data_IF_736979180515
#
_entry.id   IF_736979180515
#
_cell.length_a   1.000
_cell.length_b   1.000
_cell.length_c   1.000
_cell.angle_alpha   90.00
_cell.angle_beta   90.00
_cell.angle_gamma   90.00
#
_symmetry.space_group_name_H-M   'P 1'
#
loop_
_entity.id
_entity.type
_entity.pdbx_description
1 polymer ?
#
# COMPACT_ATOMS: atom_id res chain seq x y z
N UNK A 1 11.29 -2.80 16.51
CA UNK A 1 11.47 -2.79 15.04
C UNK A 1 12.66 -3.46 14.12
N UNK A 2 13.37 -4.25 15.05
CA UNK A 2 14.35 -4.53 14.68
C UNK A 2 14.47 -5.80 13.99
N UNK A 3 12.84 -6.60 14.10
CA UNK A 3 12.53 -7.84 13.78
C UNK A 3 11.78 -8.18 12.79
N UNK A 4 11.54 -6.80 11.62
CA UNK A 4 10.75 -7.21 10.51
C UNK A 4 11.34 -7.52 9.02
N UNK A 5 13.09 -7.19 9.70
CA UNK A 5 14.31 -7.51 8.33
C UNK A 5 14.03 -8.85 8.01
N UNK A 6 14.60 -9.37 9.12
CA UNK A 6 14.83 -10.56 9.50
C UNK A 6 13.63 -11.65 8.59
N UNK A 7 12.29 -11.18 9.03
CA UNK A 7 11.26 -11.87 8.24
C UNK A 7 10.90 -12.14 6.49
N UNK A 8 11.81 -10.66 6.33
CA UNK A 8 11.98 -10.46 4.31
C UNK A 8 12.32 -11.35 4.01
N UNK A 9 13.70 -11.63 4.86
CA UNK A 9 15.29 -12.34 4.01
C UNK A 9 15.00 -13.53 4.30
N UNK A 10 14.36 -14.45 5.66
CA UNK A 10 14.83 -15.87 5.99
C UNK A 10 13.62 -16.85 5.17
N UNK A 11 12.82 -16.16 4.24
CA UNK A 11 11.35 -16.87 4.13
C UNK A 11 12.23 -18.00 2.22
N UNK A 12 13.31 -17.90 1.86
CA UNK A 12 14.22 -18.78 0.49
C UNK A 12 15.29 -19.61 1.58
N UNK A 13 16.11 -19.34 2.46
CA UNK A 13 17.13 -20.08 3.53
C UNK A 13 16.52 -20.80 4.30
N UNK A 14 16.72 -22.03 4.06
CA UNK A 14 15.91 -23.28 5.38
C UNK A 14 17.18 -23.85 4.66
N UNK A 15 18.42 -23.29 4.87
CA UNK A 15 19.41 -23.80 4.74
C UNK A 15 20.64 -23.14 6.19
N UNK A 16 20.58 -22.22 6.43
CA UNK A 16 21.86 -21.90 7.57
C UNK A 16 21.40 -20.67 8.06
N UNK A 17 20.74 -21.55 9.64
CA UNK A 17 20.62 -20.41 10.80
C UNK A 17 21.97 -20.27 11.17
N UNK A 18 23.23 -19.62 11.14
CA UNK A 18 24.55 -19.20 11.53
C UNK A 18 25.47 -18.67 10.68
N UNK A 19 24.89 -17.42 9.89
CA UNK A 19 25.59 -16.62 9.39
C UNK A 19 26.31 -15.84 10.40
N UNK A 20 27.24 -16.03 11.17
CA UNK A 20 28.00 -15.11 12.06
C UNK A 20 27.93 -13.69 11.05
N UNK A 21 27.27 -12.64 11.86
CA UNK A 21 27.10 -10.96 11.18
C UNK A 21 28.66 -10.54 11.15
N UNK A 22 29.32 -10.77 10.71
CA UNK A 22 30.81 -10.28 11.25
C UNK A 22 31.19 -9.16 10.53
N UNK A 23 31.47 -8.20 11.05
CA UNK A 23 31.89 -6.82 10.49
C UNK A 23 33.57 -6.73 9.79
N UNK A 24 33.57 -6.18 9.01
CA UNK A 24 34.73 -6.01 7.95
C UNK A 24 35.03 -4.77 8.41
N UNK A 25 36.38 -4.54 7.79
CA UNK A 25 36.55 -3.43 7.34
C UNK A 25 37.03 -3.32 5.34
N UNK A 26 36.13 -2.54 4.67
CA UNK A 26 36.25 -2.72 3.27
C UNK A 26 36.86 -0.97 3.14
N UNK A 27 37.77 -1.36 2.01
CA UNK A 27 38.45 -0.12 1.36
C UNK A 27 37.37 0.86 0.93
N UNK A 28 37.48 1.93 0.88
CA UNK A 28 36.25 2.64 0.85
C UNK A 28 36.59 3.14 -0.52
N UNK A 29 37.68 2.90 -1.49
CA UNK A 29 37.27 3.08 -3.02
C UNK A 29 36.79 1.91 -3.65
N UNK A 30 36.66 0.47 -2.67
CA UNK A 30 36.40 -0.57 -3.65
C UNK A 30 34.74 -0.53 -3.35
N UNK A 31 34.08 0.57 -2.88
CA UNK A 31 32.46 0.01 -2.43
C UNK A 31 32.12 1.35 -3.57
N UNK A 32 30.75 0.93 -4.29
CA UNK A 32 30.21 1.85 -5.52
C UNK A 32 28.67 1.83 -4.49
N UNK A 33 27.83 2.60 -4.95
CA UNK A 33 26.55 3.62 -4.79
C UNK A 33 25.95 2.50 -5.25
N UNK A 34 24.67 2.38 -4.63
CA UNK A 34 23.50 1.35 -5.17
C UNK A 34 22.89 1.90 -5.94
N UNK A 35 22.92 1.95 -7.71
CA UNK A 35 21.79 2.17 -8.66
C UNK A 35 20.82 2.37 -8.35
N UNK A 36 20.03 1.57 -7.53
CA UNK A 36 18.63 1.79 -6.68
C UNK A 36 18.22 2.58 -5.91
N UNK A 37 19.14 3.46 -5.54
CA UNK A 37 18.81 4.59 -4.55
C UNK A 37 17.98 5.56 -4.96
N UNK A 38 16.77 6.12 -4.95
CA UNK A 38 16.40 7.36 -4.59
C UNK A 38 16.59 8.33 -4.43
N UNK A 39 17.53 8.48 -3.78
CA UNK A 39 17.80 9.70 -2.78
C UNK A 39 19.06 10.43 -3.77
N UNK A 40 18.90 11.26 -4.58
CA UNK A 40 19.81 11.98 -5.42
C UNK A 40 20.30 13.36 -4.34
N UNK A 41 19.39 13.87 -3.57
CA UNK A 41 20.02 15.18 -2.89
C UNK A 41 19.78 15.23 -1.77
N UNK A 42 21.29 15.19 -0.96
CA UNK A 42 21.88 14.96 0.06
C UNK A 42 21.94 16.59 0.77
N UNK A 43 21.83 16.81 2.05
CA UNK A 43 21.82 18.08 2.33
C UNK A 43 23.37 17.96 2.92
N UNK A 44 24.50 18.94 1.86
CA UNK A 44 26.08 18.38 2.90
C UNK A 44 26.27 19.34 4.17
N UNK A 45 25.58 20.05 4.73
CA UNK A 45 25.81 20.26 6.29
C UNK A 45 25.50 18.95 7.09
N UNK A 46 24.51 18.56 6.67
CA UNK A 46 24.05 16.98 7.44
C UNK A 46 24.62 16.18 7.51
N UNK A 47 25.97 15.83 6.30
CA UNK A 47 27.10 14.75 5.84
C UNK A 47 27.89 15.72 6.64
N UNK A 48 28.30 16.69 6.49
CA UNK A 48 29.12 17.17 7.63
C UNK A 48 29.59 17.45 9.45
N UNK A 49 28.10 17.69 9.64
CA UNK A 49 27.85 17.09 11.14
C UNK A 49 27.53 15.45 11.11
N UNK A 50 27.28 14.56 10.53
CA UNK A 50 27.67 13.94 10.56
C UNK A 50 28.89 13.17 10.32
N UNK A 51 29.81 13.52 9.69
CA UNK A 51 31.41 13.62 9.66
C UNK A 51 31.80 13.94 10.79
N UNK A 52 31.96 14.92 11.22
CA UNK A 52 32.41 15.60 12.84
C UNK A 52 31.93 14.23 13.58
N UNK A 53 30.88 13.75 13.99
CA UNK A 53 30.28 12.77 15.18
C UNK A 53 31.39 11.71 14.47
N UNK A 54 30.82 10.98 13.18
CA UNK A 54 32.06 9.57 13.05
C UNK A 54 33.71 10.15 12.94
N UNK A 55 34.24 11.30 12.92
CA UNK A 55 35.69 11.34 13.72
C UNK A 55 35.74 11.62 15.21
N UNK A 56 34.98 11.82 15.64
CA UNK A 56 35.49 11.53 17.39
C UNK A 56 34.91 10.01 17.57
N UNK A 57 33.82 9.48 17.44
CA UNK A 57 33.11 8.14 17.76
C UNK A 57 33.43 7.21 17.12
N UNK A 58 33.99 6.92 15.83
CA UNK A 58 33.72 5.87 14.81
C UNK A 58 32.66 5.58 14.43
N UNK A 59 32.50 4.89 13.77
CA UNK A 59 31.42 4.16 12.60
C UNK A 59 30.66 3.29 13.43
N UNK A 60 29.80 3.97 14.61
CA UNK A 60 29.08 2.86 15.96
C UNK A 60 28.30 1.98 14.88
N UNK A 61 27.60 2.66 14.06
CA UNK A 61 26.83 1.31 13.08
C UNK A 61 27.38 1.22 11.25
N UNK A 62 27.62 -0.06 11.22
CA UNK A 62 28.42 -0.64 9.88
C UNK A 62 27.29 -0.60 8.94
N UNK A 63 28.13 0.15 8.08
CA UNK A 63 27.12 -0.18 6.53
C UNK A 63 26.72 -1.10 6.45
N UNK A 64 26.08 -1.33 5.39
CA UNK A 64 25.80 -3.26 4.56
C UNK A 64 26.17 -3.21 2.91
N UNK A 65 27.30 -4.08 2.74
CA UNK A 65 27.51 -4.12 1.10
C UNK A 65 26.85 -5.81 1.05
N UNK A 66 27.20 -5.68 -0.50
CA UNK A 66 27.29 -7.03 -1.06
C UNK A 66 28.74 -7.24 -1.95
N UNK A 67 29.00 -8.35 -2.27
CA UNK A 67 29.95 -9.06 -3.14
C UNK A 67 29.89 -8.67 -4.20
N UNK A 68 30.19 -8.24 -5.62
CA UNK A 68 29.63 -8.12 -6.73
C UNK A 68 31.30 -8.20 -7.53
N UNK A 69 31.43 -9.36 -7.92
CA UNK A 69 32.82 -9.65 -8.46
C UNK A 69 33.48 -8.68 -7.61
N UNK A 70 34.45 -8.02 -7.89
CA UNK A 70 35.61 -7.08 -7.22
C UNK A 70 35.64 -6.12 -6.60
N UNK A 71 34.25 -5.58 -6.46
CA UNK A 71 33.86 -4.31 -5.62
C UNK A 71 32.54 -5.24 -4.88
N UNK A 72 32.31 -3.94 -3.84
CA UNK A 72 31.16 -4.04 -2.98
C UNK A 72 30.33 -3.41 -3.73
N UNK A 73 29.12 -3.62 -3.53
CA UNK A 73 27.79 -2.61 -3.93
C UNK A 73 26.99 -2.30 -1.90
N UNK A 74 26.82 -1.19 -2.11
CA UNK A 74 26.54 -0.82 -1.19
C UNK A 74 24.44 -0.32 -1.05
N UNK A 75 24.17 -1.56 0.27
CA UNK A 75 22.67 -1.62 -0.02
C UNK A 75 22.02 -0.72 1.01
N UNK A 76 23.12 -0.42 2.25
CA UNK A 76 22.45 0.71 3.32
C UNK A 76 23.63 1.27 4.05
N UNK A 77 23.90 2.67 4.29
CA UNK A 77 24.50 3.71 5.27
C UNK A 77 24.88 4.64 4.20
N UNK A 78 24.59 4.59 3.16
CA UNK A 78 24.99 6.44 1.84
C UNK A 78 25.58 6.49 2.63
N UNK A 79 24.77 7.50 3.70
CA UNK A 79 25.15 8.78 4.37
C UNK A 79 26.33 8.59 5.29
N UNK A 80 26.69 7.94 5.66
CA UNK A 80 27.83 7.32 6.09
C UNK A 80 29.06 6.80 5.52
N UNK A 81 28.63 6.34 4.46
CA UNK A 81 29.63 5.96 3.30
C UNK A 81 30.72 7.41 2.91
N UNK A 82 29.45 8.47 2.42
CA UNK A 82 29.57 9.95 2.01
C UNK A 82 30.49 10.52 3.23
N UNK A 83 29.85 10.77 4.30
CA UNK A 83 30.82 11.04 5.33
C UNK A 83 32.25 10.64 5.97
N UNK A 84 32.57 9.24 5.47
CA UNK A 84 33.87 8.77 5.65
C UNK A 84 34.41 9.01 4.23
N UNK A 85 33.83 9.01 2.93
CA UNK A 85 34.85 9.68 2.42
C UNK A 85 35.02 11.70 2.48
N UNK A 86 34.23 12.01 3.33
CA UNK A 86 34.41 13.57 2.98
C UNK A 86 35.79 13.53 4.38
N UNK A 87 35.81 12.34 5.20
CA UNK A 87 36.91 12.52 6.19
C UNK A 87 38.00 12.27 5.57
N UNK A 88 38.46 11.00 4.48
CA UNK A 88 39.48 10.93 3.69
C UNK A 88 39.56 9.41 3.93
N UNK A 89 38.79 8.73 5.03
CA UNK A 89 39.41 7.82 5.46
C UNK A 89 39.34 6.64 4.41
N UNK A 90 40.52 5.28 4.46
CA UNK A 90 40.88 4.52 3.55
C UNK A 90 40.00 3.35 3.79
N UNK A 91 39.24 2.99 5.02
CA UNK A 91 38.47 1.95 5.45
C UNK A 91 37.33 2.08 6.28
N UNK A 92 36.27 1.66 6.07
CA UNK A 92 34.91 1.70 6.56
C UNK A 92 34.79 0.24 6.98
N UNK A 93 34.19 0.01 8.60
CA UNK A 93 33.43 -1.44 8.95
C UNK A 93 32.21 -1.42 8.43
N UNK A 94 32.11 -2.68 7.58
CA UNK A 94 31.14 -2.96 6.95
C UNK A 94 30.03 -4.51 6.98
N UNK A 95 29.14 -4.86 6.90
CA UNK A 95 28.68 -6.42 6.95
C UNK A 95 29.09 -6.87 5.12
N UNK A 96 29.40 -7.68 5.25
CA UNK A 96 29.10 -8.18 3.58
C UNK A 96 27.78 -9.07 4.00
N UNK A 97 26.85 -8.87 3.21
CA UNK A 97 25.79 -9.66 2.99
C UNK A 97 25.99 -10.31 1.28
N UNK A 98 25.73 -11.97 1.50
CA UNK A 98 25.09 -12.54 0.19
C UNK A 98 24.33 -11.95 -0.23
N UNK A 99 23.78 -11.58 -1.62
CA UNK A 99 21.96 -11.09 -1.41
C UNK A 99 22.28 -11.31 -3.28
N UNK A 100 21.29 -11.43 -3.75
CA UNK A 100 21.09 -11.63 -5.23
C UNK A 100 20.29 -9.86 -5.63
N UNK A 101 19.95 -9.47 -6.98
CA UNK A 101 19.88 -8.28 -7.39
C UNK A 101 18.61 -7.80 -6.42
N UNK A 102 17.37 -9.19 -6.72
CA UNK A 102 15.95 -8.56 -6.26
C UNK A 102 16.08 -8.35 -4.88
N UNK A 103 16.93 -9.49 -4.32
CA UNK A 103 17.12 -9.20 -2.84
C UNK A 103 17.77 -7.80 -2.18
N UNK A 104 18.54 -7.16 -3.01
CA UNK A 104 19.62 -6.13 -3.03
C UNK A 104 18.18 -4.82 -3.32
N UNK A 105 17.26 -4.72 -4.15
CA UNK A 105 16.81 -3.85 -4.52
C UNK A 105 15.41 -3.82 -3.22
N UNK A 106 14.94 -5.04 -2.98
CA UNK A 106 14.20 -5.02 -2.00
C UNK A 106 14.64 -4.31 -0.32
N UNK A 107 16.11 -4.46 -0.28
CA UNK A 107 16.21 -4.25 1.25
C UNK A 107 16.05 -2.63 0.80
N UNK A 108 16.83 -2.12 -0.42
CA UNK A 108 16.71 -0.12 -0.57
C UNK A 108 15.71 0.02 -0.67
N UNK A 109 14.45 -0.44 -1.39
CA UNK A 109 13.25 -0.29 -1.43
C UNK A 109 12.75 -0.26 0.18
N UNK A 110 12.36 -1.20 1.26
CA UNK A 110 12.01 -1.50 2.42
C UNK A 110 12.74 -0.28 3.32
N UNK A 111 14.25 -0.03 3.37
CA UNK A 111 15.09 1.06 4.16
C UNK A 111 13.71 1.92 3.82
N UNK A 112 14.02 2.69 2.42
CA UNK A 112 13.39 3.72 2.00
C UNK A 112 11.90 3.86 2.43
N UNK A 113 11.13 2.73 2.19
CA UNK A 113 9.80 2.53 2.89
C UNK A 113 9.72 3.12 4.52
N UNK A 114 10.88 2.97 5.20
CA UNK A 114 10.68 2.90 6.38
C UNK A 114 10.87 4.47 7.07
N UNK A 115 11.41 5.21 6.05
CA UNK A 115 11.92 7.04 6.11
C UNK A 115 10.09 7.44 6.99
N UNK A 116 10.42 8.41 7.69
CA UNK A 116 9.40 9.47 7.74
C UNK A 116 9.27 10.57 6.86
N UNK A 117 7.83 10.74 6.66
CA UNK A 117 7.59 12.00 5.46
C UNK A 117 6.82 10.69 4.11
N UNK A 118 6.89 9.98 4.41
CA UNK A 118 6.83 9.83 2.83
C UNK A 118 5.34 9.79 2.42
N UNK A 119 5.18 10.62 1.39
CA UNK A 119 3.69 10.47 0.79
C UNK A 119 3.23 9.44 0.06
N UNK A 120 2.33 9.27 0.23
CA UNK A 120 0.82 8.17 -0.08
C UNK A 120 1.66 7.20 -1.33
N UNK A 121 1.51 8.04 -2.34
CA UNK A 121 2.18 7.88 -3.93
C UNK A 121 3.59 6.91 -3.94
N UNK A 122 4.11 7.64 -3.06
CA UNK A 122 5.59 6.95 -2.83
C UNK A 122 5.40 5.67 -2.30
N UNK A 123 4.52 5.42 -1.06
CA UNK A 123 4.67 4.35 -0.43
C UNK A 123 4.05 3.18 -1.18
N UNK A 124 2.84 3.62 -2.44
CA UNK A 124 2.29 3.20 -3.43
C UNK A 124 3.04 2.33 -4.23
N UNK A 125 4.26 3.32 -5.04
CA UNK A 125 4.96 3.34 -5.69
C UNK A 125 5.73 1.69 -5.09
N UNK A 126 6.72 2.19 -4.01
CA UNK A 126 7.29 0.67 -3.41
C UNK A 126 6.20 -0.38 -3.40
N UNK A 127 5.15 -0.46 -3.06
CA UNK A 127 4.54 -1.47 -2.82
C UNK A 127 4.44 -1.86 -4.19
N UNK A 128 4.29 -1.69 -4.88
CA UNK A 128 4.26 -1.99 -6.46
C UNK A 128 5.61 -2.73 -6.62
N UNK A 129 6.78 -2.08 -7.05
CA UNK A 129 7.98 -2.73 -7.02
C UNK A 129 8.28 -3.96 -5.92
N UNK A 130 8.04 -3.96 -4.90
CA UNK A 130 7.77 -5.05 -3.91
C UNK A 130 7.15 -6.26 -4.19
N UNK A 131 6.19 -6.25 -4.97
CA UNK A 131 5.21 -6.52 -5.46
C UNK A 131 5.67 -7.63 -6.74
N UNK A 132 6.30 -6.94 -7.67
CA UNK A 132 6.52 -6.93 -9.28
C UNK A 132 8.56 -7.82 -8.70
N UNK A 133 9.10 -7.48 -7.93
CA UNK A 133 10.29 -7.67 -7.65
C UNK A 133 10.40 -9.27 -7.34
N UNK A 134 9.20 -9.50 -6.50
CA UNK A 134 9.21 -11.08 -5.72
C UNK A 134 7.78 -11.77 -5.69
N UNK A 135 7.58 -11.06 -6.86
CA UNK A 135 5.92 -12.17 -7.75
C UNK A 135 5.14 -12.36 -6.30
N UNK A 136 4.97 -11.39 -5.44
CA UNK A 136 4.03 -11.60 -4.07
C UNK A 136 2.57 -11.26 -4.54
N UNK A 137 1.75 -11.45 -3.37
CA UNK A 137 0.38 -11.35 -3.69
C UNK A 137 0.35 -10.02 -2.42
N UNK A 138 -0.28 -9.29 -2.43
CA UNK A 138 -1.05 -8.38 -1.60
C UNK A 138 -1.02 -8.65 -0.35
N UNK A 139 -1.43 -9.70 0.18
CA UNK A 139 -1.57 -10.12 1.27
C UNK A 139 -0.34 -10.57 1.81
N UNK A 140 0.33 -11.52 1.39
CA UNK A 140 1.59 -11.47 1.76
C UNK A 140 2.74 -10.73 1.85
N UNK A 141 2.59 -9.61 0.66
CA UNK A 141 3.47 -8.08 1.17
C UNK A 141 2.95 -7.09 2.89
N UNK A 142 1.63 -7.75 2.75
CA UNK A 142 1.12 -7.24 3.82
C UNK A 142 1.81 -7.61 5.35
N UNK A 143 0.81 -8.71 5.41
CA UNK A 143 1.43 -9.51 6.46
C UNK A 143 3.17 -9.15 6.28
N UNK A 144 4.23 -9.17 5.56
CA UNK A 144 5.61 -9.14 5.59
C UNK A 144 6.21 -7.88 6.13
N UNK A 145 5.35 -6.90 5.52
CA UNK A 145 5.58 -5.63 6.03
C UNK A 145 4.48 -5.21 8.08
N UNK A 146 3.88 -6.23 8.34
CA UNK A 146 3.44 -6.42 9.56
C UNK A 146 1.78 -5.04 9.31
N UNK A 147 1.44 -4.55 8.33
CA UNK A 147 0.37 -3.37 7.91
C UNK A 147 -0.58 -4.45 7.28
N UNK A 148 -2.37 -3.98 7.54
CA UNK A 148 -3.39 -4.89 6.85
C UNK A 148 -2.95 -4.81 5.59
N UNK A 149 -3.94 -5.84 4.89
CA UNK A 149 -3.88 -5.83 3.68
C UNK A 149 -4.72 -4.76 2.64
N UNK A 150 -5.85 -4.84 3.42
CA UNK A 150 -6.67 -3.15 2.80
C UNK A 150 -5.95 -1.82 2.72
N UNK A 151 -4.55 -2.13 3.79
CA UNK A 151 -3.66 -0.59 3.72
C UNK A 151 -2.94 -0.57 2.47
N UNK A 152 -2.28 -1.96 2.32
CA UNK A 152 -1.10 -1.72 0.96
C UNK A 152 -2.59 -1.83 -0.73
N UNK A 153 -3.74 -2.34 -0.68
CA UNK A 153 -4.80 -2.36 -1.25
C UNK A 153 -5.40 -0.60 -1.49
N UNK A 154 -5.24 -0.06 -0.44
CA UNK A 154 -5.73 1.37 -0.75
C UNK A 154 -4.87 1.99 -0.96
N UNK A 155 -3.52 2.14 -0.82
CA UNK A 155 -2.22 2.99 -1.49
C UNK A 155 -1.83 2.68 -3.05
N UNK A 156 -2.27 1.26 -3.49
CA UNK A 156 -2.25 0.93 -4.88
C UNK A 156 -3.05 1.21 -5.80
N UNK A 157 -4.16 1.28 -5.38
CA UNK A 157 -5.01 2.24 -6.12
C UNK A 157 -5.23 3.33 -6.14
N UNK A 158 -4.48 4.20 -5.20
CA UNK A 158 -3.79 5.32 -5.70
C UNK A 158 -2.99 5.79 -7.04
N UNK A 159 -2.18 4.76 -7.74
CA UNK A 159 -1.62 4.65 -8.72
C UNK A 159 -2.32 4.53 -10.01
N UNK A 160 -3.98 4.41 -9.68
CA UNK A 160 -4.49 4.26 -11.07
C UNK A 160 -5.47 6.11 -11.19
N UNK A 161 -5.04 7.05 -9.88
CA UNK A 161 -5.70 8.33 -10.12
C UNK A 161 -4.91 8.98 -11.02
N UNK A 162 -5.37 9.82 -12.24
CA UNK A 162 -4.98 10.82 -13.05
C UNK A 162 -3.29 11.20 -12.52
N UNK A 163 -2.89 11.73 -13.41
CA UNK A 163 -1.35 12.21 -13.00
C UNK A 163 -1.17 13.83 -12.45
N UNK A 164 -2.42 14.04 -12.97
CA UNK A 164 -2.52 15.66 -11.74
C UNK A 164 -2.90 15.84 -10.22
N UNK A 165 -4.06 14.28 -10.12
CA UNK A 165 -4.45 14.22 -8.55
C UNK A 165 -3.39 13.52 -8.10
N UNK A 166 -2.08 12.49 -8.47
CA UNK A 166 -1.17 12.14 -8.02
C UNK A 166 -0.54 12.92 -7.41
N UNK A 167 -0.13 14.29 -8.75
CA UNK A 167 0.63 15.28 -8.19
C UNK A 167 0.51 16.29 -7.15
N UNK A 168 -1.30 16.70 -7.18
CA UNK A 168 -1.67 17.29 -6.06
C UNK A 168 -1.95 16.55 -4.64
N UNK A 169 -1.52 15.08 -4.67
CA UNK A 169 -1.17 14.61 -3.18
C UNK A 169 0.47 14.21 -2.93
N UNK A 170 1.27 14.80 -4.08
CA UNK A 170 2.85 14.80 -3.48
C UNK A 170 2.95 16.19 -2.98
N UNK A 171 2.43 16.91 -3.43
CA UNK A 171 1.85 18.75 -3.30
C UNK A 171 1.68 18.52 -1.79
N UNK A 172 0.88 17.84 -1.43
CA UNK A 172 -0.04 17.74 0.04
C UNK A 172 -1.21 18.69 -0.09
N UNK A 173 -1.54 19.48 -1.25
CA UNK A 173 -2.54 19.77 -1.36
C UNK A 173 -4.41 19.37 -1.06
N UNK A 174 -4.07 18.14 -1.25
CA UNK A 174 -4.86 17.03 -0.43
C UNK A 174 -4.74 16.13 -0.05
N UNK A 175 -5.32 15.54 0.99
CA UNK A 175 -5.39 14.33 1.77
C UNK A 175 -5.18 12.80 0.92
N UNK A 176 -5.08 11.75 1.11
CA UNK A 176 -5.55 10.66 0.77
C UNK A 176 -6.74 10.59 0.59
N UNK A 177 -7.04 10.69 1.99
CA UNK A 177 -9.17 10.30 1.90
C UNK A 177 -9.70 11.13 0.49
N UNK A 178 -9.25 12.43 0.39
CA UNK A 178 -9.64 12.99 -0.84
C UNK A 178 -9.81 12.17 -2.31
N UNK A 179 -8.20 11.97 -2.57
CA UNK A 179 -7.94 11.34 -3.28
C UNK A 179 -8.30 9.65 -3.63
N UNK A 180 -8.59 8.93 -2.51
CA UNK A 180 -9.40 7.77 -2.46
C UNK A 180 -11.01 7.90 -2.73
N UNK A 181 -11.51 8.57 -2.21
CA UNK A 181 -12.96 9.37 -2.79
C UNK A 181 -13.00 9.58 -4.07
N UNK A 182 -11.99 10.41 -4.89
CA UNK A 182 -12.12 10.43 -6.46
C UNK A 182 -11.87 8.87 -6.64
N UNK A 183 -11.51 7.75 -6.13
CA UNK A 183 -11.25 7.08 -7.32
C UNK A 183 -12.90 5.93 -7.16
N UNK A 184 -13.77 6.72 -6.93
CA UNK A 184 -15.33 5.95 -7.15
C UNK A 184 -15.32 6.49 -8.51
N UNK A 185 -15.39 7.79 -9.46
CA UNK A 185 -15.95 8.03 -10.17
C UNK A 185 -15.28 7.24 -11.14
N UNK A 186 -16.09 7.12 -12.41
CA UNK A 186 -15.59 6.12 -13.70
C UNK A 186 -15.02 6.81 -14.46
N UNK A 187 -14.29 8.07 -14.83
CA UNK A 187 -13.80 8.84 -16.02
C UNK A 187 -12.79 9.56 -15.10
N UNK A 188 -11.47 9.67 -15.67
CA UNK A 188 -10.45 10.69 -15.37
C UNK A 188 -10.98 12.13 -15.38
N UNK A 189 -11.29 12.37 -16.55
CA UNK A 189 -12.21 14.12 -16.52
C UNK A 189 -12.92 14.21 -15.25
N UNK A 190 -13.44 13.29 -14.90
CA UNK A 190 -14.49 13.46 -13.69
C UNK A 190 -13.81 13.86 -12.57
N UNK A 191 -12.73 13.04 -12.24
CA UNK A 191 -11.65 13.05 -11.02
C UNK A 191 -10.96 14.14 -10.76
N UNK A 192 -10.95 14.88 -12.11
CA UNK A 192 -10.06 16.08 -12.34
C UNK A 192 -10.81 17.51 -12.12
N UNK A 193 -11.80 17.46 -12.30
CA UNK A 193 -13.08 18.28 -12.27
C UNK A 193 -13.51 18.34 -11.26
N UNK A 194 -13.82 17.11 -10.47
CA UNK A 194 -13.88 17.43 -9.05
C UNK A 194 -12.57 17.90 -7.96
N UNK A 195 -11.37 17.45 -8.82
CA UNK A 195 -10.37 17.79 -7.72
C UNK A 195 -9.85 19.40 -8.03
N UNK A 196 -10.36 19.82 -9.12
CA UNK A 196 -10.25 21.18 -9.07
C UNK A 196 -11.33 22.26 -8.50
N UNK A 197 -11.98 21.74 -8.60
CA UNK A 197 -13.36 22.24 -7.13
C UNK A 197 -13.21 22.17 -6.31
N UNK A 198 -12.38 20.74 -5.44
CA UNK A 198 -11.80 20.97 -4.24
C UNK A 198 -10.67 21.84 -4.52
N UNK A 199 -9.82 22.36 -5.05
CA UNK A 199 -8.66 23.30 -4.80
C UNK A 199 -9.29 24.77 -4.60
N UNK A 200 -10.25 25.15 -5.45
CA UNK A 200 -10.96 26.08 -5.45
C UNK A 200 -11.85 26.63 -4.04
N UNK A 201 -12.36 25.36 -3.81
CA UNK A 201 -13.55 25.85 -2.78
C UNK A 201 -12.73 25.35 -1.36
N UNK A 202 -11.53 24.65 -1.37
CA UNK A 202 -11.10 24.23 0.27
C UNK A 202 -11.65 23.18 0.80
N UNK A 203 -12.30 22.02 0.23
CA UNK A 203 -13.44 20.84 0.71
C UNK A 203 -12.41 20.23 1.84
N UNK A 204 -13.18 19.71 2.82
CA UNK A 204 -12.44 18.82 3.47
C UNK A 204 -13.45 17.32 2.83
N UNK A 205 -12.81 16.56 3.47
CA UNK A 205 -13.23 14.99 3.13
C UNK A 205 -15.10 15.01 2.74
N UNK A 206 -15.20 15.24 4.12
CA UNK A 206 -16.57 14.38 4.16
C UNK A 206 -17.33 15.49 2.40
N UNK A 207 -17.03 16.95 2.52
CA UNK A 207 -17.30 17.27 1.63
C UNK A 207 -17.07 16.56 0.53
N UNK A 208 -16.41 16.45 -0.18
CA UNK A 208 -15.80 15.78 -1.11
C UNK A 208 -16.35 14.45 -1.54
N UNK A 209 -16.68 13.49 -0.37
CA UNK A 209 -17.02 12.28 -0.29
C UNK A 209 -18.46 12.43 -0.58
N UNK A 210 -19.56 13.13 -0.26
CA UNK A 210 -20.93 13.88 -0.71
C UNK A 210 -21.28 14.48 -2.09
N UNK A 211 -19.85 15.33 -2.64
CA UNK A 211 -19.87 15.66 -3.70
C UNK A 211 -19.46 14.48 -4.98
N UNK A 212 -18.73 13.52 -4.80
CA UNK A 212 -18.66 12.67 -5.24
C UNK A 212 -19.61 11.58 -5.43
N UNK A 213 -20.50 11.06 -4.25
CA UNK A 213 -22.00 10.60 -4.26
C UNK A 213 -22.66 11.19 -4.82
N UNK A 214 -23.09 12.56 -5.09
CA UNK A 214 -24.10 13.14 -5.94
C UNK A 214 -23.73 12.94 -7.17
N UNK A 215 -22.18 13.48 -7.96
CA UNK A 215 -21.66 13.43 -9.08
C UNK A 215 -22.71 11.54 -9.58
N UNK A 216 -22.16 10.35 -9.12
CA UNK A 216 -22.79 9.47 -9.27
C UNK A 216 -24.30 9.38 -9.33
N UNK A 217 -24.72 9.90 -8.47
CA UNK A 217 -26.47 9.41 -8.46
C UNK A 217 -26.70 10.41 -9.37
N UNK A 218 -26.10 11.50 -9.81
CA UNK A 218 -26.80 11.86 -11.51
C UNK A 218 -26.20 11.23 -12.41
N UNK A 219 -25.19 10.29 -12.77
CA UNK A 219 -25.18 9.75 -13.56
C UNK A 219 -25.69 8.82 -13.89
N UNK A 220 -26.33 7.93 -12.69
CA UNK A 220 -27.37 6.39 -12.93
C UNK A 220 -28.57 7.64 -12.61
N UNK A 221 -28.99 8.40 -12.95
CA UNK A 221 -29.79 9.47 -13.25
C UNK A 221 -30.28 9.27 -15.11
N UNK A 222 -28.73 9.85 -15.35
CA UNK A 222 -29.06 10.44 -16.89
C UNK A 222 -28.54 9.29 -17.77
N UNK A 223 -27.68 7.70 -16.87
CA UNK A 223 -28.16 7.15 -17.84
C UNK A 223 -28.57 6.33 -18.40
N UNK A 224 -30.44 6.43 -18.33
CA UNK A 224 -31.13 5.44 -18.39
C UNK A 224 -32.39 5.49 -17.71
N UNK A 225 -33.37 5.80 -18.35
CA UNK A 225 -35.34 5.21 -17.91
C UNK A 225 -35.18 3.44 -17.76
N UNK A 226 -34.40 2.65 -16.74
CA UNK A 226 -34.72 1.88 -15.94
C UNK A 226 -35.70 2.08 -14.49
N UNK A 227 -37.06 2.27 -14.68
CA UNK A 227 -37.76 2.25 -13.84
C UNK A 227 -37.48 1.83 -12.78
N UNK A 228 -36.37 2.08 -11.74
CA UNK A 228 -36.15 2.22 -10.46
C UNK A 228 -37.79 2.32 -10.01
N UNK A 229 -38.47 1.66 -10.17
CA UNK A 229 -39.93 1.15 -8.77
C UNK A 229 -39.19 1.91 -7.59
N UNK A 230 -39.87 2.99 -7.24
CA UNK A 230 -39.26 3.71 -5.59
C UNK A 230 -38.95 2.46 -5.28
N UNK A 231 -38.34 2.13 -4.17
CA UNK A 231 -38.08 1.19 -3.32
C UNK A 231 -38.49 2.01 -2.04
N UNK A 232 -39.40 1.96 -1.72
CA UNK A 232 -39.81 2.44 -0.39
C UNK A 232 -39.13 2.57 0.55
N UNK A 233 -38.67 3.40 1.80
CA UNK A 233 -37.53 2.83 2.47
C UNK A 233 -38.48 2.01 3.53
N UNK A 234 -38.33 0.53 3.02
CA UNK A 234 -38.28 -0.51 4.51
C UNK A 234 -38.54 0.32 5.97
N UNK A 235 -39.10 0.17 6.37
CA UNK A 235 -38.53 0.38 8.28
C UNK A 235 -37.86 -0.64 8.06
N UNK A 236 -36.59 -0.04 9.35
CA UNK A 236 -35.17 -1.12 9.89
C UNK A 236 -35.78 -2.24 9.96
N UNK A 237 -37.30 -2.56 10.64
CA UNK A 237 -37.85 -3.70 11.13
C UNK A 237 -38.13 -5.08 10.27
N UNK A 238 -38.61 -4.24 9.53
CA UNK A 238 -39.09 -5.00 8.20
C UNK A 238 -38.35 -5.49 7.56
N UNK A 239 -37.04 -4.46 6.91
CA UNK A 239 -35.58 -5.16 6.14
C UNK A 239 -35.16 -6.42 7.26
N UNK A 240 -35.14 -6.17 8.33
CA UNK A 240 -34.33 -7.26 9.46
C UNK A 240 -35.78 -8.30 8.80
N UNK A 241 -36.55 -8.19 9.57
CA UNK A 241 -37.96 -9.53 9.51
C UNK A 241 -38.35 -9.88 7.50
N UNK A 242 -37.36 -9.39 6.48
CA UNK A 242 -37.26 -10.19 5.43
C UNK A 242 -36.08 -10.95 4.80
N UNK A 243 -35.13 -10.00 5.40
CA UNK A 243 -33.47 -10.85 5.55
C UNK A 243 -33.64 -12.25 6.61
N UNK A 244 -34.19 -12.52 7.84
CA UNK A 244 -34.30 -13.25 8.60
C UNK A 244 -35.42 -14.27 7.68
N UNK A 245 -36.44 -14.46 6.82
CA UNK A 245 -36.87 -15.35 6.33
C UNK A 245 -36.17 -15.61 5.22
N UNK A 246 -35.07 -14.91 4.56
CA UNK A 246 -34.65 -14.89 2.83
C UNK A 246 -33.70 -16.21 3.63
N UNK A 247 -32.84 -15.70 4.94
CA UNK A 247 -31.66 -16.80 5.79
C UNK A 247 -32.28 -18.23 5.97
N UNK A 248 -33.20 -17.78 6.62
CA UNK A 248 -33.90 -19.34 6.80
C UNK A 248 -34.00 -20.35 5.89
N UNK A 249 -35.02 -19.78 4.83
CA UNK A 249 -35.12 -20.05 3.42
C UNK A 249 -33.75 -20.99 2.92
N UNK A 250 -32.51 -19.95 2.67
CA UNK A 250 -31.38 -20.55 2.39
C UNK A 250 -30.78 -21.90 3.55
N UNK A 251 -31.33 -21.73 4.62
CA UNK A 251 -30.86 -22.86 5.49
C UNK A 251 -31.60 -23.94 5.17
N UNK A 252 -32.96 -23.91 4.61
CA UNK A 252 -33.89 -25.31 4.10
C UNK A 252 -33.53 -25.74 3.13
N UNK A 253 -32.69 -25.20 2.27
CA UNK A 253 -32.43 -25.52 0.77
C UNK A 253 -31.18 -26.13 0.83
N UNK A 254 -30.60 -25.39 1.70
CA UNK A 254 -29.16 -26.60 2.33
C UNK A 254 -29.31 -27.74 2.94
N UNK A 255 -30.33 -28.04 3.46
CA UNK A 255 -30.89 -29.53 3.84
C UNK A 255 -31.27 -30.36 2.75
N UNK A 256 -31.07 -29.70 1.75
CA UNK A 256 -31.78 -30.88 0.50
C UNK A 256 -33.09 -30.59 0.15
N UNK A 257 -33.63 -30.10 1.08
CA UNK A 257 -35.31 -30.14 0.67
C UNK A 257 -35.83 -28.97 -0.66
N UNK A 258 -36.14 -29.39 -1.33
CA UNK A 258 -36.48 -29.07 -2.43
C UNK A 258 -37.88 -27.63 -2.43
N UNK A 259 -37.23 -26.31 -1.84
CA UNK A 259 -38.16 -25.36 -1.49
C UNK A 259 -38.56 -24.40 -2.35
N UNK A 260 -39.46 -24.01 -2.58
CA UNK A 260 -40.24 -23.12 -4.13
C UNK A 260 -40.45 -22.11 -3.28
N UNK A 261 -39.84 -21.01 -3.13
CA UNK A 261 -40.26 -20.11 -3.11
C UNK A 261 -40.71 -18.27 -3.70
N UNK A 262 -41.98 -17.81 -3.91
CA UNK A 262 -42.06 -16.31 -4.47
C UNK A 262 -42.05 -15.67 -3.77
N UNK A 263 -41.58 -14.63 -4.52
CA UNK A 263 -41.52 -13.76 -3.54
C UNK A 263 -42.42 -12.10 -4.00
N UNK A 264 -43.09 -11.61 -3.33
CA UNK A 264 -43.58 -10.42 -4.11
C UNK A 264 -44.14 -9.31 -3.24
N UNK A 265 -43.55 -8.18 -3.43
CA UNK A 265 -43.44 -6.54 -3.17
C UNK A 265 -44.95 -5.98 -3.41
N UNK A 266 -46.04 -5.99 -2.60
CA UNK A 266 -47.30 -5.22 -2.96
C UNK A 266 -47.44 -3.89 -2.40
N UNK A 267 -47.91 -3.17 -2.87
CA UNK A 267 -48.41 -1.78 -1.89
C UNK A 267 -48.16 -1.93 -0.23
N UNK A 268 -48.84 -2.98 0.39
CA UNK A 268 -49.06 -2.74 1.65
C UNK A 268 -47.88 -3.50 2.99
N UNK A 269 -48.00 -4.46 1.77
CA UNK A 269 -47.30 -6.05 2.41
C UNK A 269 -46.39 -6.50 1.77
N UNK A 270 -44.93 -7.29 2.41
CA UNK A 270 -44.10 -8.02 1.66
C UNK A 270 -44.48 -9.69 1.73
N UNK A 271 -44.88 -10.19 0.86
CA UNK A 271 -45.48 -11.46 0.82
C UNK A 271 -44.60 -12.61 0.42
N UNK A 272 -44.09 -13.63 1.26
CA UNK A 272 -43.52 -14.64 0.72
C UNK A 272 -44.52 -15.89 0.60
N UNK A 273 -44.45 -16.54 -0.56
CA UNK A 273 -45.39 -18.02 -0.74
C UNK A 273 -43.81 -18.76 -0.42
N UNK A 274 -44.45 -19.96 0.21
CA UNK A 274 -43.17 -21.48 0.42
C UNK A 274 -44.05 -22.16 0.25
N UNK A 275 -43.52 -23.14 -0.72
CA UNK A 275 -43.98 -24.61 -1.06
C UNK A 275 -43.02 -25.01 -0.48
N UNK A 276 -43.63 -26.80 0.48
CA UNK A 276 -42.26 -27.31 0.66
C UNK A 276 -43.13 -28.89 0.18
N UNK A 277 -42.46 -29.66 -0.58
CA UNK A 277 -42.63 -30.64 -1.20
C UNK A 277 -43.51 -31.54 0.22
N UNK A 278 -44.12 -32.79 0.66
CA UNK A 278 -44.78 -33.72 1.62
C UNK A 278 -43.87 -34.86 2.01
N UNK A 279 -43.22 -35.21 0.09
CA UNK A 279 -42.26 -36.17 0.14
C UNK A 279 -41.43 -36.41 -0.80
N UNK A 280 -39.90 -37.07 -0.47
CA UNK A 280 -38.93 -36.86 -1.43
C UNK A 280 -39.35 -38.42 -2.04
#
# INVERSE_FOLDING_TARGET
>A
MRESWGRFISLRDSGSANAQTQVVDIPVQNIVSNPYQPRTIFNQEAIEELAKTIHTHGVIQPIVVRKKGNVYELIAGERRLRAVRHLGWSTIPAIVRDMNDAQTASAALIENLQREGLTPIEEAVAYQQLLELHGLTQESLAQRLGKGQSTIANKLRLLHLPETVQQALLTKQITERHARALLALPTEEMQIELLNECLEKGWNVKQMEERVKAKLTSLETAGGKRSKTRRRALSKDVRLAVNTIRQSLEMIQQTGLDVVCEESDEEAFYQFTIRVPKSV
#
